data_IF_727768048559
#
_entry.id   IF_727768048559
#
_cell.length_a   1.000
_cell.length_b   1.000
_cell.length_c   1.000
_cell.angle_alpha   90.00
_cell.angle_beta   90.00
_cell.angle_gamma   90.00
#
_symmetry.space_group_name_H-M   'P 1'
#
loop_
_entity.id
_entity.type
_entity.pdbx_description
1 polymer ?
#
# COMPACT_ATOMS: atom_id res chain seq x y z
N UNK A 1 -15.69 -22.25 -4.17
CA UNK A 1 -15.06 -21.46 -3.34
C UNK A 1 -14.23 -21.24 -2.22
N UNK A 2 -13.19 -20.96 -2.83
CA UNK A 2 -11.72 -21.47 -1.65
C UNK A 2 -12.19 -20.48 -0.72
N UNK A 3 -11.86 -21.37 0.33
CA UNK A 3 -11.45 -20.95 1.79
C UNK A 3 -10.29 -20.46 1.95
N UNK A 4 -9.58 -19.28 1.34
CA UNK A 4 -8.60 -19.16 1.65
C UNK A 4 -8.34 -18.29 2.95
N UNK A 5 -7.20 -18.39 3.86
CA UNK A 5 -7.03 -18.26 4.96
C UNK A 5 -8.06 -16.50 5.22
N UNK A 6 -8.66 -16.39 6.33
CA UNK A 6 -9.62 -15.52 6.37
C UNK A 6 -8.39 -13.68 6.21
N UNK A 7 -9.55 -13.17 4.54
CA UNK A 7 -8.71 -12.28 4.24
C UNK A 7 -8.82 -10.92 5.70
N UNK A 8 -9.01 -10.79 6.31
CA UNK A 8 -9.20 -10.32 7.68
C UNK A 8 -7.45 -10.44 8.08
N UNK A 9 -7.67 -11.85 8.71
CA UNK A 9 -5.92 -11.82 9.03
C UNK A 9 -5.17 -11.53 8.28
N UNK A 10 -4.45 -12.20 7.31
CA UNK A 10 -4.01 -11.93 6.14
C UNK A 10 -4.00 -10.57 5.83
N UNK A 11 -4.78 -9.36 5.84
CA UNK A 11 -4.82 -7.81 6.06
C UNK A 11 -4.44 -7.60 7.31
N UNK A 12 -4.51 -7.83 8.45
CA UNK A 12 -4.43 -7.71 9.28
C UNK A 12 -2.49 -8.08 9.54
N UNK A 13 -1.96 -8.97 8.87
CA UNK A 13 -0.74 -9.32 8.56
C UNK A 13 -0.18 -8.62 7.97
N UNK A 14 -1.42 -7.71 6.51
CA UNK A 14 -0.39 -6.69 5.90
C UNK A 14 0.29 -5.16 6.84
N UNK A 15 -1.38 -4.98 7.38
CA UNK A 15 -1.63 -3.63 8.11
C UNK A 15 -0.09 -3.68 9.44
N UNK A 16 0.44 -5.19 10.25
CA UNK A 16 0.83 -5.14 11.17
C UNK A 16 2.50 -5.46 10.73
N UNK A 17 2.94 -6.04 9.67
CA UNK A 17 4.36 -5.86 9.44
C UNK A 17 4.66 -5.19 8.13
N UNK A 18 4.05 -5.19 7.11
CA UNK A 18 4.51 -4.60 5.68
C UNK A 18 4.44 -3.20 5.71
N UNK A 19 3.16 -2.76 5.99
CA UNK A 19 2.46 -1.48 6.46
C UNK A 19 3.42 -0.12 7.14
N UNK A 20 4.02 -0.47 8.35
CA UNK A 20 5.04 0.04 8.63
C UNK A 20 6.18 0.18 7.85
N UNK A 21 6.59 -0.89 7.58
CA UNK A 21 8.07 -0.64 6.90
C UNK A 21 8.13 0.41 5.72
N UNK A 22 6.70 0.44 4.81
CA UNK A 22 6.62 1.44 4.12
C UNK A 22 6.41 2.76 4.53
N UNK A 23 5.43 2.89 5.33
CA UNK A 23 4.78 4.01 5.65
C UNK A 23 6.50 4.75 6.47
N UNK A 24 7.51 4.12 7.12
CA UNK A 24 8.39 4.78 7.91
C UNK A 24 9.49 5.06 6.46
N UNK A 25 9.13 4.27 5.36
CA UNK A 25 10.07 4.08 4.19
C UNK A 25 9.84 5.56 3.62
N UNK A 26 8.65 5.96 3.78
CA UNK A 26 8.04 7.43 2.87
C UNK A 26 8.74 8.56 3.23
N UNK A 27 9.23 8.45 4.60
CA UNK A 27 10.16 9.93 4.46
C UNK A 27 11.73 9.63 3.98
N UNK A 28 11.88 8.37 4.05
CA UNK A 28 13.71 7.88 3.68
C UNK A 28 13.62 8.46 1.62
N UNK A 29 12.32 7.71 1.03
CA UNK A 29 11.95 7.82 -0.43
C UNK A 29 11.74 9.03 -0.92
N UNK A 30 11.29 10.56 -0.11
CA UNK A 30 11.50 11.58 -0.63
C UNK A 30 11.85 11.58 -2.02
N UNK A 31 13.25 11.28 -1.64
CA UNK A 31 14.24 11.75 -3.01
C UNK A 31 14.36 10.62 -3.86
N UNK A 32 13.63 9.88 -3.91
CA UNK A 32 13.78 8.71 -4.63
C UNK A 32 13.73 9.04 -6.14
N UNK A 33 13.91 7.91 -7.34
CA UNK A 33 13.35 8.16 -8.57
C UNK A 33 11.91 7.81 -8.73
N UNK A 34 11.02 8.57 -9.67
CA UNK A 34 9.58 8.05 -10.03
C UNK A 34 9.61 6.03 -10.34
N UNK A 35 10.55 5.74 -11.33
CA UNK A 35 10.83 4.21 -11.31
C UNK A 35 10.76 3.49 -10.31
N UNK A 36 11.52 3.80 -8.92
CA UNK A 36 12.05 3.11 -7.74
C UNK A 36 10.82 3.05 -6.82
N UNK A 37 10.19 4.62 -6.79
CA UNK A 37 8.70 4.62 -6.38
C UNK A 37 7.55 3.84 -6.69
N UNK A 38 7.47 3.52 -8.32
CA UNK A 38 6.74 2.17 -8.95
C UNK A 38 7.00 0.86 -8.39
N UNK A 39 8.08 0.74 -8.50
CA UNK A 39 8.44 -0.76 -7.94
C UNK A 39 8.27 -0.73 -6.40
N UNK A 40 7.88 0.01 -5.51
CA UNK A 40 6.97 0.33 -4.11
C UNK A 40 5.89 0.01 -4.61
N UNK A 41 5.32 0.71 -5.53
CA UNK A 41 3.65 0.94 -5.51
C UNK A 41 3.34 -0.98 -5.79
N UNK A 42 3.87 -1.75 -6.79
CA UNK A 42 4.63 -2.86 -7.26
C UNK A 42 4.56 -4.00 -6.08
N UNK A 43 5.09 -3.96 -5.06
CA UNK A 43 5.18 -4.49 -3.76
C UNK A 43 3.50 -4.40 -3.20
N UNK A 44 3.40 -3.18 -2.47
CA UNK A 44 1.92 -3.00 -2.24
C UNK A 44 0.47 -3.45 -3.26
N UNK A 45 0.46 -3.73 -4.47
CA UNK A 45 -0.33 -4.01 -5.45
C UNK A 45 -0.23 -5.86 -5.26
N UNK A 46 0.74 -6.18 -5.27
CA UNK A 46 1.07 -7.93 -5.05
C UNK A 46 0.49 -8.03 -3.52
N UNK A 47 0.59 -7.68 -2.58
CA UNK A 47 -0.05 -7.79 -1.70
C UNK A 47 -1.52 -7.71 -1.46
N UNK A 48 -2.03 -6.20 -2.14
CA UNK A 48 -3.51 -5.82 -2.40
C UNK A 48 -4.53 -7.42 -3.43
N UNK A 49 -3.39 -7.62 -4.40
CA UNK A 49 -3.91 -9.38 -5.03
C UNK A 49 -3.79 -10.14 -4.12
N UNK A 50 -3.31 -10.78 -3.05
CA UNK A 50 -3.17 -11.46 -2.32
C UNK A 50 -4.01 -11.78 -1.48
N UNK A 51 -4.71 -10.69 -0.40
CA UNK A 51 -5.34 -10.41 0.87
C UNK A 51 -7.20 -10.54 0.18
N UNK A 52 -7.80 -10.28 -1.07
CA UNK A 52 -8.70 -10.61 -1.42
C UNK A 52 -9.33 -11.66 -2.69
N UNK A 53 -7.64 -12.34 -2.86
CA UNK A 53 -7.48 -13.48 -3.87
C UNK A 53 -7.55 -12.81 -5.23
N UNK A 54 -7.46 -11.60 -5.93
CA UNK A 54 -8.40 -10.93 -6.87
C UNK A 54 -6.69 -11.70 -8.05
N UNK A 55 -7.49 -11.80 -9.08
CA UNK A 55 -6.41 -12.40 -10.74
C UNK A 55 -5.52 -10.97 -10.70
N UNK A 56 -4.74 -11.64 -11.29
CA UNK A 56 -3.10 -10.73 -11.78
C UNK A 56 -4.29 -9.75 -12.99
N UNK A 57 -5.23 -10.33 -13.67
CA UNK A 57 -5.90 -9.35 -14.97
C UNK A 57 -6.41 -8.44 -14.41
N UNK A 58 -7.04 -8.24 -12.97
CA UNK A 58 -7.73 -7.24 -12.29
C UNK A 58 -7.07 -5.67 -12.57
N UNK A 59 -7.83 -4.71 -12.96
CA UNK A 59 -6.97 -3.59 -12.79
C UNK A 59 -6.71 -3.36 -11.53
N UNK A 60 -5.87 -2.00 -11.11
CA UNK A 60 -5.04 -1.77 -10.05
C UNK A 60 -5.73 -1.19 -9.03
N UNK A 61 -6.88 -0.07 -9.72
CA UNK A 61 -7.92 0.63 -8.84
C UNK A 61 -8.42 -0.27 -8.03
N UNK A 62 -9.46 -1.35 -8.63
CA UNK A 62 -9.98 -2.43 -7.79
C UNK A 62 -9.36 -3.09 -7.16
N UNK A 63 -8.40 -3.39 -7.49
CA UNK A 63 -7.55 -4.33 -6.66
C UNK A 63 -7.37 -3.25 -5.39
N UNK A 64 -7.06 -2.05 -5.06
CA UNK A 64 -6.86 -1.63 -3.74
C UNK A 64 -8.11 -0.96 -2.96
N UNK A 65 -8.92 -0.68 -4.01
CA UNK A 65 -10.57 -0.59 -3.49
C UNK A 65 -10.76 -1.99 -2.57
N UNK A 66 -11.15 -3.22 -3.39
CA UNK A 66 -11.17 -4.67 -2.39
C UNK A 66 -10.44 -4.90 -1.40
N UNK A 67 -9.14 -4.38 -1.46
CA UNK A 67 -8.49 -4.72 -0.21
C UNK A 67 -8.37 -3.80 0.65
N UNK A 68 -8.82 -2.32 0.36
CA UNK A 68 -9.18 -1.43 1.49
C UNK A 68 -7.97 -0.65 1.75
N UNK A 69 -7.36 -0.29 0.38
CA UNK A 69 -5.77 -0.05 0.66
C UNK A 69 -5.92 1.42 -0.29
N UNK A 70 -5.24 2.66 -0.10
CA UNK A 70 -4.55 3.52 -0.92
C UNK A 70 -3.36 3.16 -1.18
N UNK A 71 -3.00 4.10 -2.41
CA UNK A 71 -2.08 4.15 -3.10
C UNK A 71 -0.64 4.87 -2.52
N UNK A 72 0.36 4.29 -2.82
CA UNK A 72 1.45 4.94 -1.67
C UNK A 72 2.04 6.02 -2.22
N UNK A 73 1.28 6.82 -3.17
CA UNK A 73 1.43 7.98 -3.70
C UNK A 73 1.04 8.82 -2.95
N UNK A 74 -0.53 8.81 -2.73
CA UNK A 74 -1.73 9.61 -1.81
C UNK A 74 -1.26 9.22 -0.63
N UNK A 75 -0.60 8.20 0.03
CA UNK A 75 -0.87 8.16 1.41
C UNK A 75 0.42 9.35 1.48
N UNK A 76 2.03 9.37 1.12
CA UNK A 76 2.88 10.04 0.95
C UNK A 76 2.76 11.25 0.79
N UNK A 77 1.90 11.93 0.16
CA UNK A 77 1.18 13.23 -0.01
C UNK A 77 1.04 13.48 0.81
N UNK A 78 -0.15 12.60 1.34
CA UNK A 78 -1.00 13.23 3.18
C UNK A 78 0.21 13.37 3.89
N UNK A 79 0.70 12.72 4.16
CA UNK A 79 1.91 12.36 5.58
C UNK A 79 2.99 13.86 5.13
N UNK A 80 3.23 14.33 3.99
CA UNK A 80 4.16 15.20 3.84
C UNK A 80 3.36 16.66 4.09
N UNK A 81 1.68 16.85 3.60
CA UNK A 81 0.97 17.75 4.39
C UNK A 81 0.98 18.04 5.90
N UNK A 82 0.41 17.03 6.27
CA UNK A 82 0.31 17.10 7.69
C UNK A 82 1.69 17.55 8.87
N UNK A 83 2.63 17.22 8.15
CA UNK A 83 3.97 17.59 8.87
C UNK A 83 4.40 19.31 8.34
N UNK A 84 3.73 20.06 7.40
CA UNK A 84 3.92 20.72 7.00
C UNK A 84 2.61 21.85 7.58
N UNK A 85 1.40 21.55 8.20
CA UNK A 85 0.80 21.70 8.68
C UNK A 85 1.18 22.18 10.14
N UNK A 86 2.04 20.81 10.66
CA UNK A 86 2.81 21.26 11.97
C UNK A 86 3.66 22.34 12.40
N UNK A 87 4.42 22.41 11.54
CA UNK A 87 5.53 23.21 11.18
C UNK A 87 5.54 24.53 10.91
N UNK A 88 4.17 25.13 10.82
CA UNK A 88 3.31 26.58 11.14
C UNK A 88 2.71 26.32 12.41
#
# INVERSE_FOLDING_TARGET
>A
MRDYADAGTLRNTYISLIRPILEYGIYVYCCASNTNLQKLEQVQLSAARIIPGLFNTCPNDIVLYEADLQPLSLRRRASFEEILWQAI
#
